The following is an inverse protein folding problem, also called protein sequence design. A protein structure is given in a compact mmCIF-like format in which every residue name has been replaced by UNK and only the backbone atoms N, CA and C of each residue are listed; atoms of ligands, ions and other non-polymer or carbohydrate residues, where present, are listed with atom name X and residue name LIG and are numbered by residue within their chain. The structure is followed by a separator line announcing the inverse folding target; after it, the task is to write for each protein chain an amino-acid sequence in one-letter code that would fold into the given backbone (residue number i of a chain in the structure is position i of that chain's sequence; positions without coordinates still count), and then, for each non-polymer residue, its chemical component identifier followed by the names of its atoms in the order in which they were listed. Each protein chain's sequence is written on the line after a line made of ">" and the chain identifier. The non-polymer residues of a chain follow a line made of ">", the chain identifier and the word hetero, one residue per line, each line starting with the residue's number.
data_IF_021501914935
#
_entry.id   IF_021501914935
#
_cell.length_a   1.000
_cell.length_b   1.000
_cell.length_c   1.000
_cell.angle_alpha   90.00
_cell.angle_beta   90.00
_cell.angle_gamma   90.00
#
_symmetry.space_group_name_H-M   'P 1'
#
loop_
_entity.id
_entity.type
_entity.pdbx_description
1 polymer ?
#
# COMPACT_ATOMS: atom_id res chain seq x y z
N UNK A 1 17.35 27.64 -1.87
CA UNK A 1 16.86 26.50 -0.93
C UNK A 1 15.98 25.80 -1.37
N UNK A 2 16.07 24.35 -1.40
CA UNK A 2 14.89 23.70 -1.83
C UNK A 2 13.99 23.45 -0.90
N UNK A 3 12.22 23.74 -0.98
CA UNK A 3 11.93 23.49 -0.18
C UNK A 3 10.66 21.83 -0.08
N UNK A 4 10.74 20.90 0.32
CA UNK A 4 10.14 19.73 -0.07
C UNK A 4 9.34 19.42 0.92
N UNK A 5 7.82 19.14 0.54
CA UNK A 5 6.14 18.88 1.28
C UNK A 5 6.54 17.12 1.19
N UNK A 6 6.42 16.47 2.66
CA UNK A 6 6.05 15.15 2.19
C UNK A 6 5.07 14.77 2.99
N UNK A 7 4.39 13.88 2.50
CA UNK A 7 3.23 13.19 3.32
C UNK A 7 2.39 11.63 2.63
N UNK A 8 2.27 11.03 3.59
CA UNK A 8 1.98 9.44 3.26
C UNK A 8 0.74 9.33 3.66
N UNK A 9 -0.54 8.89 2.40
CA UNK A 9 -1.82 8.64 2.71
C UNK A 9 -2.47 7.47 2.13
N UNK A 10 -3.45 7.42 2.90
CA UNK A 10 -4.26 5.93 2.59
C UNK A 10 -3.56 4.83 3.76
N UNK A 11 -3.58 3.65 2.94
CA UNK A 11 -3.29 2.48 4.13
C UNK A 11 -1.64 2.27 4.38
N UNK A 12 -1.30 2.13 5.49
CA UNK A 12 0.35 2.01 5.60
C UNK A 12 1.06 0.65 5.49
N UNK A 13 2.15 0.45 5.05
CA UNK A 13 3.00 -0.52 4.51
C UNK A 13 4.09 -0.89 4.66
N UNK A 14 5.01 -1.75 4.94
CA UNK A 14 6.27 -1.78 5.09
C UNK A 14 7.26 -1.36 4.83
N UNK A 15 6.83 -0.76 3.04
CA UNK A 15 7.65 -0.22 2.33
C UNK A 15 7.70 1.30 2.65
N UNK A 16 6.77 2.21 3.41
CA UNK A 16 6.89 4.15 2.94
C UNK A 16 8.09 4.71 3.84
N UNK A 17 8.26 4.19 4.88
CA UNK A 17 9.57 4.77 6.12
C UNK A 17 10.47 4.46 4.92
N UNK A 18 10.69 3.37 4.53
CA UNK A 18 12.11 3.31 3.61
C UNK A 18 12.00 3.77 1.83
N UNK A 19 10.93 3.83 1.27
CA UNK A 19 10.72 4.66 0.27
C UNK A 19 11.07 6.35 0.83
N UNK A 20 9.82 7.01 1.57
CA UNK A 20 10.51 8.40 2.13
C UNK A 20 12.08 8.70 2.21
N UNK A 21 12.72 7.48 3.32
CA UNK A 21 14.56 7.24 3.46
C UNK A 21 15.16 7.62 2.07
N UNK A 22 14.81 7.07 0.79
CA UNK A 22 15.11 7.26 -0.24
C UNK A 22 14.81 8.02 -1.37
N UNK A 23 14.04 9.13 -0.90
CA UNK A 23 13.70 10.11 -1.42
C UNK A 23 14.66 11.11 -0.60
N UNK A 24 14.51 11.23 0.87
CA UNK A 24 15.38 12.52 1.00
C UNK A 24 17.11 11.61 1.22
N UNK A 25 17.47 11.05 1.23
CA UNK A 25 18.76 10.80 0.81
C UNK A 25 19.18 10.76 -0.22
N UNK A 26 18.65 10.87 -1.74
CA UNK A 26 18.89 10.77 -2.78
C UNK A 26 18.61 12.38 -3.22
N UNK A 27 18.49 12.97 -2.31
CA UNK A 27 18.35 14.21 -2.72
C UNK A 27 19.35 14.85 -1.82
N UNK A 28 19.34 14.79 -0.77
CA UNK A 28 20.05 15.15 0.37
C UNK A 28 21.72 14.71 -0.37
N UNK A 29 21.53 13.86 -1.03
CA UNK A 29 23.28 13.73 -1.57
C UNK A 29 23.78 14.53 -2.94
N UNK A 30 22.74 15.03 -3.21
CA UNK A 30 22.91 15.80 -4.35
C UNK A 30 23.15 17.79 -4.05
N UNK A 31 22.09 17.91 -2.77
CA UNK A 31 22.44 18.89 -2.31
C UNK A 31 22.36 18.96 -0.88
N UNK A 32 22.53 20.25 -0.39
CA UNK A 32 23.15 20.79 0.88
C UNK A 32 22.26 22.07 1.66
N UNK A 33 21.65 22.37 0.50
CA UNK A 33 20.20 23.27 1.00
C UNK A 33 19.05 23.13 0.88
N UNK A 34 18.50 21.65 1.22
CA UNK A 34 17.10 21.50 1.54
C UNK A 34 16.22 21.27 2.87
N UNK A 35 15.37 21.92 3.02
CA UNK A 35 14.23 22.22 4.00
C UNK A 35 13.60 20.88 3.78
N UNK A 36 12.67 20.06 4.58
CA UNK A 36 11.88 18.96 4.43
C UNK A 36 10.63 18.94 5.43
N UNK A 37 9.58 19.29 4.92
CA UNK A 37 8.16 19.50 5.84
C UNK A 37 7.30 18.32 5.55
N UNK A 38 7.31 17.01 6.45
CA UNK A 38 6.57 15.98 6.60
C UNK A 38 5.35 16.34 7.39
N UNK A 39 4.34 16.53 6.92
CA UNK A 39 2.97 16.88 6.74
C UNK A 39 2.47 15.34 7.92
N UNK A 40 1.69 15.24 8.98
CA UNK A 40 1.56 14.47 9.42
C UNK A 40 0.11 14.29 9.49
N UNK A 41 -1.00 12.81 9.22
CA UNK A 41 -1.62 12.24 8.74
C UNK A 41 -1.92 12.69 7.68
N UNK A 42 -1.32 12.56 6.52
CA UNK A 42 -1.04 12.83 5.23
C UNK A 42 -1.73 14.02 4.40
N UNK A 43 -3.06 13.67 3.80
CA UNK A 43 -3.81 15.20 3.18
C UNK A 43 -4.35 15.97 4.61
N UNK A 44 -4.45 15.36 5.94
CA UNK A 44 -5.39 15.50 6.70
C UNK A 44 -4.26 17.19 7.27
N UNK A 45 -2.76 16.80 7.50
CA UNK A 45 -1.99 17.70 7.23
C UNK A 45 -1.74 18.82 6.93
N UNK A 46 -1.86 18.28 5.43
CA UNK A 46 -1.70 19.61 4.67
C UNK A 46 -2.75 20.60 4.97
N UNK A 47 -3.98 20.38 4.95
CA UNK A 47 -5.46 21.03 5.40
C UNK A 47 -5.04 21.96 6.56
N UNK A 48 -4.59 21.39 7.61
CA UNK A 48 -4.72 21.66 8.45
C UNK A 48 -3.24 22.80 9.40
N UNK A 49 -2.34 22.79 8.01
CA UNK A 49 -0.97 23.25 8.38
C UNK A 49 -0.76 22.34 9.40
N UNK A 50 -0.35 21.41 9.64
CA UNK A 50 0.05 20.22 10.65
C UNK A 50 1.70 19.60 10.16
N UNK A 51 2.48 19.88 10.59
CA UNK A 51 3.71 19.28 9.93
C UNK A 51 4.94 19.26 11.00
N UNK A 52 6.02 19.10 11.06
CA UNK A 52 7.28 18.87 11.48
C UNK A 52 7.91 18.79 10.04
N UNK A 53 9.59 20.02 10.78
CA UNK A 53 10.71 20.35 10.10
C UNK A 53 11.52 18.86 10.53
N UNK A 54 12.14 18.36 9.51
CA UNK A 54 12.63 17.06 9.89
C UNK A 54 14.12 17.33 8.83
N UNK A 55 14.82 16.37 9.10
CA UNK A 55 16.21 16.78 8.75
C UNK A 55 16.68 15.05 8.00
N UNK A 56 17.75 15.08 7.35
CA UNK A 56 18.06 13.76 6.46
C UNK A 56 18.84 12.49 7.94
N UNK A 57 18.27 13.19 9.23
CA UNK A 57 18.71 12.47 10.74
C UNK A 57 17.70 11.74 10.81
N UNK A 58 16.45 12.49 10.58
CA UNK A 58 15.03 11.88 11.26
C UNK A 58 15.10 10.28 10.14
N UNK A 59 15.38 10.42 8.87
CA UNK A 59 15.15 9.61 7.92
C UNK A 59 16.37 8.24 8.15
N UNK A 60 17.63 7.94 9.35
CA UNK A 60 18.10 7.36 9.63
C UNK A 60 17.49 6.34 10.39
N UNK A 61 18.62 5.28 10.68
CA UNK A 61 17.17 4.22 11.35
C UNK A 61 15.97 3.59 10.71
N UNK A 62 15.50 4.30 9.81
CA UNK A 62 13.72 4.00 9.64
C UNK A 62 13.79 2.76 8.48
N UNK A 63 14.55 2.21 7.43
CA UNK A 63 14.30 1.55 6.65
C UNK A 63 13.50 0.22 7.12
N UNK A 64 13.92 -0.43 7.88
CA UNK A 64 13.35 -1.80 8.46
C UNK A 64 12.06 -1.68 9.81
N UNK A 65 12.07 -0.62 9.23
CA UNK A 65 10.55 -0.29 10.06
C UNK A 65 9.12 0.36 9.68
N UNK A 66 8.16 -0.52 10.14
CA UNK A 66 7.49 -0.81 9.53
C UNK A 66 6.05 0.55 9.65
N UNK A 67 5.05 0.69 8.83
CA UNK A 67 4.24 1.89 8.90
C UNK A 67 4.79 3.28 8.36
N UNK A 68 4.65 4.19 9.15
CA UNK A 68 5.16 5.32 8.29
C UNK A 68 5.33 6.55 10.16
N UNK A 69 6.44 7.22 9.51
CA UNK A 69 6.90 7.95 10.72
C UNK A 69 6.31 9.69 10.54
N UNK A 70 5.45 9.50 9.34
CA UNK A 70 4.73 10.73 9.67
C UNK A 70 2.90 10.43 9.84
N UNK A 71 2.84 9.17 10.06
CA UNK A 71 0.98 8.86 10.12
C UNK A 71 0.19 9.20 8.69
N UNK A 72 -0.78 8.52 8.36
CA UNK A 72 -1.74 8.36 7.97
C UNK A 72 -2.76 8.54 7.98
N UNK A 73 -4.05 9.24 7.53
CA UNK A 73 -5.49 9.24 7.01
C UNK A 73 -6.01 8.83 5.92
N UNK A 74 -7.12 8.38 5.80
CA UNK A 74 -7.86 8.14 4.54
C UNK A 74 -8.85 9.42 4.34
N UNK A 75 -8.52 10.10 3.85
CA UNK A 75 -9.39 10.96 2.91
C UNK A 75 -9.77 11.23 1.54
N UNK A 76 -10.83 10.97 1.25
CA UNK A 76 -12.01 9.59 0.64
C UNK A 76 -11.60 11.32 -0.68
N UNK A 77 -10.94 11.17 -2.07
CA UNK A 77 -11.08 11.61 -3.02
C UNK A 77 -12.40 12.64 -3.10
N UNK A 78 -13.04 12.09 -3.53
CA UNK A 78 -14.72 12.81 -3.64
C UNK A 78 -15.49 13.69 -2.82
N UNK A 79 -14.60 13.52 -1.50
CA UNK A 79 -14.33 14.69 -0.57
C UNK A 79 -13.90 15.51 -0.16
N UNK A 80 -12.69 15.61 -1.09
CA UNK A 80 -11.83 16.93 -1.24
C UNK A 80 -12.72 17.99 -1.43
N UNK A 81 -13.22 18.14 -2.25
CA UNK A 81 -13.84 19.31 -2.78
C UNK A 81 -15.24 19.93 -2.32
N UNK A 82 -15.52 19.08 -1.37
CA UNK A 82 -16.43 19.42 -0.40
C UNK A 82 -15.87 20.08 1.20
N UNK A 83 -16.64 21.15 1.26
CA UNK A 83 -16.26 21.75 2.54
C UNK A 83 -16.03 21.09 4.13
N UNK A 84 -15.18 21.00 5.12
CA UNK A 84 -15.26 20.54 6.70
C UNK A 84 -16.53 21.24 7.39
N UNK A 85 -16.60 20.31 8.18
CA UNK A 85 -18.26 20.76 9.21
C UNK A 85 -17.95 22.31 9.54
N UNK A 86 -16.73 22.49 9.85
CA UNK A 86 -16.62 24.28 9.29
C UNK A 86 -16.88 25.37 8.90
N UNK A 87 -17.07 24.65 7.58
CA UNK A 87 -16.98 25.02 5.80
C UNK A 87 -15.91 25.48 5.20
N UNK A 88 -14.40 25.17 6.02
CA UNK A 88 -13.32 24.86 5.31
C UNK A 88 -12.88 24.62 3.79
N UNK A 89 -12.57 25.39 2.83
CA UNK A 89 -12.38 24.65 1.70
C UNK A 89 -11.11 23.96 2.10
N UNK A 90 -11.30 22.78 1.57
CA UNK A 90 -9.90 21.60 2.02
C UNK A 90 -8.98 21.86 0.62
N UNK A 91 -9.25 21.68 -0.22
CA UNK A 91 -8.83 22.26 -1.69
C UNK A 91 -7.83 23.72 -1.86
N UNK A 92 -8.40 25.02 -1.47
CA UNK A 92 -7.63 26.26 -0.76
C UNK A 92 -6.71 26.30 0.41
N UNK A 93 -6.89 25.54 1.46
CA UNK A 93 -6.53 24.98 2.72
C UNK A 93 -5.00 24.65 2.42
N UNK A 94 -5.16 23.87 1.56
CA UNK A 94 -4.03 23.12 0.89
C UNK A 94 -3.06 23.49 0.10
N UNK A 95 -3.64 24.87 -0.71
CA UNK A 95 -2.88 25.51 -2.00
C UNK A 95 -2.25 26.43 -0.74
N UNK A 96 -3.56 26.96 0.19
CA UNK A 96 -2.37 28.18 0.77
C UNK A 96 -1.16 27.53 1.59
N UNK A 97 -1.32 26.08 2.43
CA UNK A 97 0.09 25.91 3.06
C UNK A 97 0.84 25.46 2.01
N UNK A 98 0.88 25.09 0.76
CA UNK A 98 1.63 24.85 0.17
C UNK A 98 2.58 26.39 -0.53
N UNK A 99 1.53 27.03 -0.54
CA UNK A 99 2.19 28.64 -0.93
C UNK A 99 2.63 29.31 0.40
N UNK A 100 2.26 29.33 1.60
CA UNK A 100 2.59 29.72 2.93
C UNK A 100 4.50 29.32 3.02
N UNK A 101 4.33 28.15 3.39
CA UNK A 101 5.27 27.17 3.46
C UNK A 101 6.71 27.64 2.29
N UNK A 102 6.40 28.15 0.83
CA UNK A 102 7.15 28.22 -0.61
C UNK A 102 7.39 27.00 -0.85
N UNK A 103 7.17 25.99 -0.28
CA UNK A 103 7.15 24.99 -1.01
C UNK A 103 7.31 24.47 -2.66
N UNK A 104 8.46 24.67 -2.95
CA UNK A 104 8.95 23.89 -4.39
C UNK A 104 8.71 22.42 -5.02
N UNK A 105 8.04 21.90 -3.95
CA UNK A 105 7.18 20.14 -4.37
C UNK A 105 6.67 19.72 -3.37
N UNK A 106 5.71 18.72 -3.42
CA UNK A 106 5.11 18.18 -2.73
C UNK A 106 5.10 16.55 -3.23
N UNK A 107 6.08 16.03 -2.26
CA UNK A 107 6.16 14.38 -2.30
C UNK A 107 4.80 13.38 -1.55
N UNK A 108 4.59 12.93 -2.43
CA UNK A 108 2.88 12.35 -1.75
C UNK A 108 3.59 10.46 -2.39
N UNK A 109 3.11 9.84 -1.11
CA UNK A 109 3.30 8.13 -1.12
C UNK A 109 1.88 7.59 -0.87
N UNK A 110 1.12 6.84 -1.51
CA UNK A 110 -0.19 6.45 -1.56
C UNK A 110 -0.78 5.44 -2.91
N UNK A 111 -1.66 5.23 -2.80
CA UNK A 111 -2.78 4.57 -3.61
C UNK A 111 -3.52 5.46 -4.49
N UNK A 112 -4.25 4.89 -5.19
CA UNK A 112 -5.02 5.11 -6.21
C UNK A 112 -6.31 6.85 -5.63
N UNK A 113 -6.70 6.81 -4.88
CA UNK A 113 -7.19 7.50 -4.20
C UNK A 113 -6.60 8.46 -3.74
N UNK A 114 -5.25 8.47 -3.56
CA UNK A 114 -3.85 9.04 -3.02
C UNK A 114 -3.34 10.38 -4.57
N UNK A 115 -3.63 9.37 -5.60
CA UNK A 115 -2.82 9.94 -6.71
C UNK A 115 -4.00 10.41 -7.24
N UNK A 116 -5.09 10.62 -7.08
CA UNK A 116 -6.26 11.14 -7.70
C UNK A 116 -6.02 12.65 -6.75
N UNK A 117 -6.22 13.05 -5.71
CA UNK A 117 -6.35 14.20 -4.88
C UNK A 117 -4.53 14.39 -5.46
N UNK A 118 -3.52 14.13 -5.60
CA UNK A 118 -2.35 14.58 -5.49
C UNK A 118 -2.59 15.29 -7.43
N UNK A 119 -3.37 14.43 -8.50
CA UNK A 119 -3.32 15.27 -9.91
C UNK A 119 -4.05 16.79 -9.57
N UNK A 120 -5.50 16.45 -8.83
CA UNK A 120 -6.37 17.02 -8.06
C UNK A 120 -5.62 18.70 -8.20
N UNK A 121 -4.45 18.26 -7.28
CA UNK A 121 -3.81 19.95 -6.41
C UNK A 121 -2.21 20.07 -7.84
N UNK A 122 -2.28 19.32 -8.77
CA UNK A 122 -1.58 19.60 -10.12
C UNK A 122 -2.47 20.20 -10.82
N UNK A 123 -3.17 20.18 -11.02
CA UNK A 123 -4.55 20.59 -11.73
C UNK A 123 -5.19 21.76 -11.61
N UNK A 124 -4.68 22.61 -9.63
CA UNK A 124 -4.51 23.87 -9.27
C UNK A 124 -3.24 23.93 -9.49
N UNK A 125 -2.35 23.64 -10.17
CA UNK A 125 -1.09 24.63 -10.33
C UNK A 125 -0.30 24.01 -8.83
N UNK A 126 -0.04 23.23 -8.51
CA UNK A 126 0.93 22.59 -7.36
C UNK A 126 1.85 22.21 -8.41
N UNK A 127 3.15 22.00 -7.91
CA UNK A 127 4.16 20.54 -8.39
C UNK A 127 4.41 19.71 -7.10
N UNK A 128 3.81 18.70 -7.85
CA UNK A 128 3.47 17.28 -7.10
C UNK A 128 3.56 16.25 -7.49
N UNK A 129 4.68 15.06 -6.84
CA UNK A 129 5.68 13.87 -7.58
C UNK A 129 5.01 12.87 -6.67
N UNK A 130 4.18 12.02 -7.35
CA UNK A 130 3.62 10.91 -6.76
C UNK A 130 4.71 10.10 -6.52
N UNK A 131 4.68 9.15 -5.81
CA UNK A 131 5.19 7.73 -5.13
C UNK A 131 4.15 6.47 -5.29
N UNK A 132 4.04 5.59 -6.04
CA UNK A 132 3.05 4.59 -6.12
C UNK A 132 2.99 3.48 -4.86
N UNK A 133 2.40 3.64 -3.81
CA UNK A 133 2.40 2.73 -2.48
C UNK A 133 0.86 1.79 -2.46
N UNK A 134 1.07 0.05 -2.27
CA UNK A 134 0.11 -0.36 -2.63
C UNK A 134 0.30 -1.49 -2.11
N UNK A 135 -0.38 -2.53 -1.41
CA UNK A 135 0.11 -3.86 -1.73
C UNK A 135 -0.50 -4.92 -2.13
N UNK A 136 -1.35 -3.87 -2.95
CA UNK A 136 -2.24 -4.71 -4.03
C UNK A 136 -1.36 -5.05 -5.67
N UNK A 137 -0.54 -3.94 -5.61
CA UNK A 137 -0.21 -3.74 -6.88
C UNK A 137 -1.07 -3.58 -7.94
N UNK A 138 -1.79 -2.73 -7.77
CA UNK A 138 -3.34 -2.26 -8.56
C UNK A 138 -3.35 -0.84 -9.24
N UNK A 139 -2.07 -0.38 -8.85
CA UNK A 139 -2.15 0.98 -9.87
C UNK A 139 -1.47 0.61 -10.96
N UNK A 140 -1.92 1.32 -11.83
CA UNK A 140 -1.53 1.23 -13.77
C UNK A 140 -0.17 2.28 -13.63
N UNK A 141 0.81 2.03 -14.66
CA UNK A 141 1.52 2.81 -14.81
C UNK A 141 2.79 2.39 -14.38
N UNK A 142 2.96 1.36 -13.41
CA UNK A 142 3.97 0.90 -12.77
C UNK A 142 4.14 -0.35 -12.70
N UNK A 143 5.49 -1.53 -12.90
CA UNK A 143 5.27 -2.48 -12.49
C UNK A 143 5.09 -3.31 -11.26
N UNK A 144 5.69 -2.17 -10.40
CA UNK A 144 6.07 -3.06 -9.03
C UNK A 144 5.38 -1.77 -7.91
N UNK A 145 4.52 -1.97 -7.24
CA UNK A 145 4.31 -0.83 -6.03
C UNK A 145 5.39 -0.88 -4.69
N UNK A 146 5.83 0.11 -4.04
CA UNK A 146 5.80 0.32 -2.97
C UNK A 146 5.10 -0.79 -1.76
N UNK A 147 5.43 -1.84 -1.32
CA UNK A 147 4.57 -2.42 -0.25
C UNK A 147 4.16 -3.84 -0.86
N UNK A 148 4.05 -3.72 -2.31
CA UNK A 148 3.84 -5.13 -2.67
C UNK A 148 4.84 -6.48 -2.34
N UNK A 149 5.68 -6.29 -2.63
CA UNK A 149 6.78 -7.43 -2.21
C UNK A 149 7.09 -7.65 -1.04
N UNK A 150 6.93 -6.95 0.29
CA UNK A 150 6.59 -7.01 1.64
C UNK A 150 5.41 -7.62 2.25
N UNK A 151 4.33 -6.88 1.50
CA UNK A 151 3.12 -8.39 1.62
C UNK A 151 3.31 -9.88 0.76
N UNK A 152 3.78 -9.85 -0.18
CA UNK A 152 4.17 -11.27 -0.51
C UNK A 152 5.45 -12.30 0.30
N UNK A 153 6.10 -11.30 0.09
CA UNK A 153 7.29 -12.18 1.37
C UNK A 153 6.32 -12.63 3.10
N UNK A 154 5.47 -11.71 3.72
CA UNK A 154 4.93 -11.95 4.46
C UNK A 154 3.76 -13.20 4.49
N UNK A 155 3.01 -12.74 3.39
CA UNK A 155 2.29 -13.76 3.09
C UNK A 155 2.97 -15.34 2.87
N UNK A 156 3.69 -15.65 2.23
CA UNK A 156 4.83 -16.31 2.14
C UNK A 156 5.15 -17.44 2.89
N UNK A 157 6.02 -16.43 3.93
CA UNK A 157 6.21 -17.01 5.30
C UNK A 157 4.93 -17.11 6.03
N UNK A 158 4.02 -17.16 6.09
CA UNK A 158 2.63 -17.04 6.74
C UNK A 158 1.95 -18.92 6.07
N UNK A 159 2.19 -19.00 4.71
CA UNK A 159 1.84 -20.48 4.27
C UNK A 159 2.88 -21.23 4.37
N UNK A 160 3.92 -20.87 4.47
CA UNK A 160 5.21 -21.71 4.76
C UNK A 160 5.10 -22.54 6.25
N UNK A 161 4.84 -21.72 7.12
CA UNK A 161 4.50 -22.43 8.40
C UNK A 161 2.99 -23.00 8.87
N UNK A 162 2.46 -22.60 8.05
CA UNK A 162 1.26 -23.79 7.99
C UNK A 162 1.33 -25.10 7.62
N UNK A 163 2.32 -25.24 6.90
CA UNK A 163 2.57 -26.87 6.37
C UNK A 163 2.95 -28.14 7.26
N UNK A 164 3.51 -27.39 8.55
CA UNK A 164 3.87 -28.56 9.46
C UNK A 164 2.75 -28.98 10.35
N UNK A 165 1.67 -27.99 10.49
CA UNK A 165 0.75 -28.17 11.35
C UNK A 165 -0.56 -28.98 10.34
N UNK A 166 -0.47 -29.05 8.90
CA UNK A 166 -1.45 -29.39 7.88
C UNK A 166 -0.84 -30.68 7.87
N UNK A 167 0.10 -30.98 7.90
CA UNK A 167 0.91 -32.60 7.49
C UNK A 167 0.87 -33.12 8.65
N UNK A 168 1.10 -33.01 10.18
CA UNK A 168 0.36 -33.08 11.44
C UNK A 168 -0.69 -33.76 11.29
N UNK A 169 -2.28 -33.13 10.80
CA UNK A 169 -3.54 -33.25 11.36
C UNK A 169 -4.12 -33.80 10.59
N UNK A 170 -3.59 -33.49 9.22
CA UNK A 170 -4.07 -34.36 7.73
C UNK A 170 -5.30 -33.46 7.46
N UNK A 171 -5.12 -32.01 7.58
CA UNK A 171 -6.13 -31.23 7.11
C UNK A 171 -6.25 -30.13 5.74
N UNK A 172 -7.42 -29.88 5.89
CA UNK A 172 -7.12 -28.89 4.89
C UNK A 172 -7.32 -27.39 5.05
N UNK A 173 -6.82 -26.36 4.85
CA UNK A 173 -6.63 -25.27 5.35
C UNK A 173 -6.65 -24.15 3.94
N UNK A 174 -6.83 -22.98 4.64
CA UNK A 174 -7.63 -21.99 3.77
C UNK A 174 -6.83 -21.05 4.61
N UNK A 175 -6.26 -20.18 3.47
CA UNK A 175 -5.23 -18.84 3.90
C UNK A 175 -6.16 -17.41 2.65
N UNK A 176 -6.74 -17.03 3.69
CA UNK A 176 -7.33 -15.87 2.82
C UNK A 176 -6.20 -14.49 2.83
N UNK A 177 -6.01 -14.50 1.61
CA UNK A 177 -4.77 -13.00 1.27
C UNK A 177 -5.48 -11.77 1.25
N UNK A 178 -5.01 -11.21 1.33
CA UNK A 178 -5.35 -9.69 1.28
C UNK A 178 -5.03 -9.14 -0.22
N UNK A 179 -5.83 -8.44 -1.14
CA UNK A 179 -5.24 -7.94 -2.38
C UNK A 179 -6.28 -7.04 -3.10
N UNK A 180 -7.76 -6.73 -2.16
CA UNK A 180 -8.85 -5.87 -2.18
C UNK A 180 -9.18 -6.59 -3.66
N UNK A 181 -9.46 -6.23 -5.14
CA UNK A 181 -10.17 -6.96 -6.47
C UNK A 181 -8.95 -7.29 -7.46
N UNK A 182 -7.63 -7.47 -6.73
CA UNK A 182 -6.94 -7.68 -7.46
C UNK A 182 -6.11 -9.10 -6.83
N UNK A 183 -5.31 -10.18 -7.81
CA UNK A 183 -5.22 -11.50 -7.09
C UNK A 183 -3.63 -11.57 -7.08
N UNK A 184 -2.94 -10.52 -6.97
CA UNK A 184 -1.03 -10.57 -7.54
C UNK A 184 -0.49 -11.09 -6.16
N UNK A 185 -0.73 -10.39 -4.81
CA UNK A 185 -0.45 -11.29 -3.86
C UNK A 185 -0.53 -12.81 -3.38
N UNK A 186 -2.25 -13.18 -3.54
CA UNK A 186 -2.57 -14.56 -3.42
C UNK A 186 -1.42 -15.16 -4.30
N UNK A 187 -1.88 -14.76 -5.59
CA UNK A 187 -0.99 -15.72 -6.34
C UNK A 187 0.32 -15.83 -6.22
N UNK A 188 1.76 -14.90 -6.03
CA UNK A 188 2.54 -14.90 -5.59
C UNK A 188 3.13 -15.20 -4.82
N UNK A 189 2.75 -14.98 -3.24
CA UNK A 189 2.30 -16.21 -1.98
C UNK A 189 1.96 -17.51 -1.74
N UNK A 190 1.06 -17.68 -2.80
CA UNK A 190 0.36 -19.36 -2.73
C UNK A 190 1.47 -20.09 -3.86
N UNK A 191 2.06 -19.72 -4.86
CA UNK A 191 3.34 -20.68 -5.85
C UNK A 191 4.65 -20.35 -4.75
N UNK A 192 5.29 -19.52 -3.96
CA UNK A 192 6.26 -18.89 -3.34
C UNK A 192 6.38 -20.56 -2.19
N UNK A 193 4.79 -20.23 -1.22
CA UNK A 193 4.37 -20.78 -0.01
C UNK A 193 4.12 -22.09 -0.28
N UNK A 194 4.01 -22.59 -1.92
CA UNK A 194 3.78 -24.07 -2.09
C UNK A 194 2.20 -24.36 -1.32
N UNK A 195 1.02 -23.53 -1.86
CA UNK A 195 -0.54 -23.78 -1.51
C UNK A 195 -0.65 -24.72 -3.16
N UNK A 196 -1.92 -25.22 -2.62
CA UNK A 196 -2.34 -26.72 -3.73
C UNK A 196 -3.21 -26.14 -4.16
N UNK A 197 -3.90 -25.16 -3.79
CA UNK A 197 -5.18 -24.69 -4.84
C UNK A 197 -5.13 -22.32 -4.62
N UNK A 198 -5.22 -22.23 -5.35
CA UNK A 198 -4.98 -21.08 -5.94
C UNK A 198 -5.75 -19.99 -6.47
N UNK A 199 -6.78 -19.40 -5.56
CA UNK A 199 -8.29 -18.43 -5.88
C UNK A 199 -8.20 -17.19 -6.14
N UNK A 200 -8.09 -16.56 -7.24
CA UNK A 200 -8.34 -15.11 -7.58
C UNK A 200 -9.29 -14.93 -7.95
N UNK A 201 -9.59 -13.42 -7.78
CA UNK A 201 -10.43 -12.32 -8.10
C UNK A 201 -10.56 -12.34 -10.10
N UNK A 202 -9.66 -12.69 -10.58
CA UNK A 202 -9.59 -12.92 -12.00
C UNK A 202 -10.24 -14.09 -12.76
N UNK A 203 -10.32 -14.75 -11.61
CA UNK A 203 -10.88 -16.41 -12.36
C UNK A 203 -11.72 -16.56 -11.31
N UNK A 204 -13.53 -16.50 -11.51
CA UNK A 204 -14.12 -17.11 -10.93
C UNK A 204 -14.20 -18.04 -10.66
N UNK A 205 -14.07 -19.19 -9.45
CA UNK A 205 -13.38 -20.01 -8.71
C UNK A 205 -15.25 -20.97 -9.20
N UNK A 206 -15.21 -23.08 -9.24
CA UNK A 206 -16.47 -23.51 -8.92
C UNK A 206 -15.95 -23.92 -7.74
N UNK A 207 -16.62 -24.24 -6.81
CA UNK A 207 -16.27 -24.82 -5.32
C UNK A 207 -16.85 -26.72 -5.69
N UNK A 208 -17.40 -26.98 -6.74
CA UNK A 208 -17.17 -28.50 -6.98
C UNK A 208 -15.76 -28.66 -7.79
N UNK A 209 -15.26 -27.93 -8.19
CA UNK A 209 -13.84 -28.33 -9.08
C UNK A 209 -12.83 -28.63 -7.82
N UNK A 210 -13.10 -27.23 -6.92
CA UNK A 210 -12.67 -27.32 -5.91
C UNK A 210 -12.51 -28.41 -5.40
N UNK A 211 -13.55 -29.11 -4.52
CA UNK A 211 -13.81 -30.18 -3.86
C UNK A 211 -12.98 -31.24 -4.76
N UNK A 212 -13.62 -31.67 -6.11
CA UNK A 212 -13.13 -32.31 -6.75
C UNK A 212 -11.26 -32.66 -6.61
N UNK A 213 -10.48 -31.31 -6.71
CA UNK A 213 -9.18 -31.30 -6.45
C UNK A 213 -8.48 -31.51 -5.58
N UNK A 214 -9.53 -31.56 -4.28
CA UNK A 214 -8.69 -32.11 -2.90
C UNK A 214 -8.95 -33.44 -2.43
N UNK A 215 -10.69 -34.03 -3.24
CA UNK A 215 -10.51 -35.29 -3.65
C UNK A 215 -9.21 -36.21 -4.31
N UNK A 216 -9.03 -35.41 -5.20
CA UNK A 216 -7.74 -36.29 -5.96
C UNK A 216 -6.80 -36.26 -5.39
N UNK A 217 -6.31 -35.30 -4.42
CA UNK A 217 -5.25 -35.08 -3.91
C UNK A 217 -5.01 -36.28 -2.72
N UNK A 218 -6.36 -36.33 -2.00
CA UNK A 218 -6.30 -37.37 -0.85
C UNK A 218 -6.24 -39.27 -1.66
N UNK A 219 -6.67 -39.23 -2.69
CA UNK A 219 -6.64 -40.61 -3.44
C UNK A 219 -5.60 -40.90 -4.10
N UNK A 220 -4.97 -39.61 -4.18
CA UNK A 220 -3.14 -39.49 -4.24
C UNK A 220 -2.33 -40.08 -3.33
N UNK A 221 -2.69 -39.93 -1.86
CA UNK A 221 -1.93 -40.03 -0.90
C UNK A 221 -1.57 -38.76 -0.29
N UNK A 222 -2.52 -37.84 -0.85
CA UNK A 222 -1.71 -36.73 0.16
C UNK A 222 -2.26 -36.29 1.62
N UNK A 223 -1.56 -35.81 2.58
CA UNK A 223 -2.60 -36.28 3.51
C UNK A 223 -2.79 -34.90 3.96
N UNK A 224 -2.60 -33.64 3.04
CA UNK A 224 -3.02 -32.12 3.38
C UNK A 224 -3.01 -31.52 2.49
N UNK A 225 -3.86 -30.60 2.57
CA UNK A 225 -4.30 -29.60 1.02
C UNK A 225 -4.04 -27.74 1.66
N UNK A 226 -3.28 -27.09 1.10
CA UNK A 226 -3.37 -25.75 1.55
C UNK A 226 -4.23 -24.76 0.31
N UNK A 227 -4.95 -24.13 0.18
CA UNK A 227 -5.82 -23.65 -0.57
C UNK A 227 -5.18 -21.64 -0.05
N UNK A 228 -4.82 -21.25 -1.37
CA UNK A 228 -4.58 -19.58 -0.95
C UNK A 228 -5.43 -19.07 -1.78
N UNK A 229 -6.79 -17.81 -0.81
CA UNK A 229 -7.74 -17.28 -1.74
C UNK A 229 -7.46 -15.98 -1.38
N UNK A 230 -7.72 -15.33 -2.33
CA UNK A 230 -8.07 -13.97 -2.28
C UNK A 230 -8.97 -13.39 -1.79
N UNK A 231 -8.98 -12.28 -0.87
CA UNK A 231 -10.26 -11.69 -0.19
C UNK A 231 -11.35 -11.29 -1.16
N UNK A 232 -11.09 -11.01 -2.76
CA UNK A 232 -11.52 -10.54 -4.02
C UNK A 232 -12.50 -11.84 -4.98
N UNK A 233 -11.68 -12.82 -3.67
CA UNK A 233 -12.33 -13.93 -4.84
C UNK A 233 -13.81 -14.49 -4.89
N UNK A 234 -14.59 -14.48 -5.94
CA UNK A 234 -15.90 -14.90 -6.92
C UNK A 234 -15.89 -16.17 -7.16
N UNK A 235 -17.31 -16.54 -6.47
CA UNK A 235 -17.42 -17.92 -7.00
C UNK A 235 -18.44 -17.39 -8.67
N UNK A 236 -18.71 -18.49 -8.98
CA UNK A 236 -19.13 -18.71 -10.69
C UNK A 236 -20.70 -18.78 -10.51
N UNK A 237 -21.32 -18.89 -9.06
CA UNK A 237 -22.78 -18.58 -8.85
C UNK A 237 -22.84 -17.51 -8.56
N UNK A 238 -22.26 -16.51 -7.84
CA UNK A 238 -22.57 -14.94 -7.00
C UNK A 238 -22.40 -14.16 -8.56
#
# INVERSE_FOLDING_TARGET
>A
MLRIGMLTSGGDCQALNAAMRGVVKGICSKRDDVEIYGFQEGYKGLIYSNFKMLTSRDFSGILTVGGTILGTSRQPFKMMRVPDENGLDKVEAMKHTYHKLNLDCLVVLGGNGTHKTANMLREEGLHVITLPKTIDNDLWGTDMTFGFQSAVDIATDTIDKIHTTATSHSRVFIVEVMGHKVGWVTLHAGIAGGADIIMLPEIPYDINVVVDAINKRKAAGKKFTIIAVAEGAISKED
#
